data_IF_665156835814
#
_entry.id   IF_665156835814
#
_cell.length_a   1.000
_cell.length_b   1.000
_cell.length_c   1.000
_cell.angle_alpha   90.00
_cell.angle_beta   90.00
_cell.angle_gamma   90.00
#
_symmetry.space_group_name_H-M   'P 1'
#
loop_
_entity.id
_entity.type
_entity.pdbx_description
1 polymer ?
#
# COMPACT_ATOMS: atom_id res chain seq x y z
N UNK A 1 21.93 -5.37 -4.15
CA UNK A 1 22.88 -4.90 -5.40
C UNK A 1 21.70 -4.28 -6.23
N UNK A 2 21.14 -5.58 -7.05
CA UNK A 2 19.82 -5.41 -7.77
C UNK A 2 19.02 -3.71 -7.79
N UNK A 3 18.30 -3.88 -6.30
CA UNK A 3 18.35 -2.48 -5.70
C UNK A 3 18.73 -1.17 -6.26
N UNK A 4 20.10 -1.37 -6.06
CA UNK A 4 21.17 -0.17 -6.66
C UNK A 4 20.91 0.31 -7.82
N UNK A 5 20.71 -0.63 -8.69
CA UNK A 5 21.04 -0.30 -9.93
C UNK A 5 19.55 0.28 -10.78
N UNK A 6 18.26 0.05 -10.11
CA UNK A 6 17.10 0.55 -10.13
C UNK A 6 16.92 1.94 -9.31
N UNK A 7 17.77 2.43 -8.22
CA UNK A 7 17.38 3.21 -7.20
C UNK A 7 16.51 4.44 -8.02
N UNK A 8 16.98 4.67 -8.45
CA UNK A 8 16.32 6.07 -9.41
C UNK A 8 14.81 5.79 -9.87
N UNK A 9 14.89 4.37 -10.25
CA UNK A 9 13.33 4.38 -11.09
C UNK A 9 12.28 3.92 -10.23
N UNK A 10 13.06 3.37 -8.62
CA UNK A 10 12.72 2.59 -7.50
C UNK A 10 11.77 3.79 -6.98
N UNK A 11 12.67 4.82 -6.76
CA UNK A 11 12.11 6.23 -6.06
C UNK A 11 11.27 6.98 -6.41
N UNK A 12 11.23 6.96 -7.90
CA UNK A 12 10.07 7.74 -8.65
C UNK A 12 8.80 6.84 -8.68
N UNK A 13 8.88 5.60 -8.67
CA UNK A 13 7.63 4.90 -8.18
C UNK A 13 7.09 4.91 -6.53
N UNK A 14 8.06 5.21 -6.05
CA UNK A 14 7.93 5.27 -4.33
C UNK A 14 6.94 6.61 -4.31
N UNK A 15 7.38 7.88 -5.20
CA UNK A 15 7.24 8.77 -4.64
C UNK A 15 5.71 9.06 -5.55
N UNK A 16 5.30 8.05 -6.78
CA UNK A 16 4.07 8.30 -7.12
C UNK A 16 3.15 7.06 -6.37
N UNK A 17 3.24 6.31 -5.92
CA UNK A 17 2.62 5.22 -4.91
C UNK A 17 2.08 6.32 -3.20
N UNK A 18 3.28 6.91 -2.99
CA UNK A 18 3.30 8.12 -2.22
C UNK A 18 1.79 9.13 -2.60
N UNK A 19 1.87 9.40 -3.72
CA UNK A 19 1.38 10.62 -3.92
C UNK A 19 -0.16 10.12 -4.34
N UNK A 20 -0.28 8.83 -4.81
CA UNK A 20 -1.97 7.64 -4.94
C UNK A 20 -2.51 7.61 -3.49
N UNK A 21 -1.36 7.41 -2.56
CA UNK A 21 -2.19 7.01 -0.98
C UNK A 21 -2.29 8.88 -0.55
N UNK A 22 -1.57 9.57 -0.54
CA UNK A 22 -2.08 10.65 0.09
C UNK A 22 -3.16 11.04 -0.75
N UNK A 23 -3.04 11.03 -1.57
CA UNK A 23 -4.12 11.42 -2.67
C UNK A 23 -6.09 10.35 -2.39
N UNK A 24 -5.49 8.98 -1.61
CA UNK A 24 -7.07 8.32 -1.55
C UNK A 24 -7.03 8.86 0.29
N UNK A 25 -6.12 9.14 0.92
CA UNK A 25 -6.25 9.14 2.29
C UNK A 25 -7.08 10.62 2.55
N UNK A 26 -6.65 11.43 1.27
CA UNK A 26 -7.54 12.83 1.72
C UNK A 26 -9.21 12.94 1.51
N UNK A 27 -8.81 11.65 0.79
CA UNK A 27 -10.91 11.34 0.65
C UNK A 27 -11.62 11.07 1.70
N UNK A 28 -10.69 9.69 1.69
CA UNK A 28 -11.15 8.95 2.97
C UNK A 28 -11.40 10.11 4.94
N UNK A 29 -10.24 10.72 4.31
CA UNK A 29 -10.28 11.95 5.47
C UNK A 29 -11.69 12.90 5.76
N UNK A 30 -11.40 13.37 4.43
CA UNK A 30 -12.67 14.74 4.09
C UNK A 30 -14.16 13.75 4.53
N UNK A 31 -14.22 12.20 3.81
CA UNK A 31 -15.51 11.87 4.44
C UNK A 31 -15.40 11.64 5.57
N UNK A 32 -14.67 11.42 6.88
CA UNK A 32 -14.56 11.46 7.85
C UNK A 32 -15.34 13.10 8.24
N UNK A 33 -15.44 14.02 7.72
CA UNK A 33 -15.95 15.39 8.51
C UNK A 33 -17.11 15.80 7.90
N UNK A 34 -18.23 15.19 8.00
CA UNK A 34 -19.18 15.35 7.08
C UNK A 34 -20.37 16.45 7.22
N UNK A 35 -19.72 17.07 8.81
CA UNK A 35 -20.36 18.13 9.68
C UNK A 35 -19.91 19.49 8.61
N UNK A 36 -18.60 19.66 8.05
CA UNK A 36 -18.16 20.63 7.55
C UNK A 36 -19.15 21.00 6.41
N UNK A 37 -19.34 20.16 5.78
CA UNK A 37 -20.94 20.25 4.61
C UNK A 37 -21.98 20.75 5.05
N UNK A 38 -22.45 19.79 6.85
CA UNK A 38 -23.62 20.68 7.33
C UNK A 38 -23.66 21.93 8.14
N UNK A 39 -22.23 22.66 8.19
CA UNK A 39 -22.03 23.88 8.83
C UNK A 39 -22.29 25.01 7.64
N UNK A 40 -21.59 24.73 6.37
CA UNK A 40 -21.52 25.02 5.28
C UNK A 40 -23.20 25.36 4.65
N UNK A 41 -24.04 24.33 4.30
CA UNK A 41 -25.12 24.78 4.74
C UNK A 41 -26.00 25.14 4.78
N UNK A 42 -25.67 24.86 6.32
CA UNK A 42 -26.26 26.42 7.12
C UNK A 42 -25.85 27.88 7.39
N UNK A 43 -24.52 27.94 6.65
CA UNK A 43 -24.39 28.89 6.57
C UNK A 43 -25.09 29.71 5.35
N UNK A 44 -25.36 28.85 4.54
CA UNK A 44 -25.89 29.10 2.93
C UNK A 44 -27.11 29.16 3.02
N UNK A 45 -28.11 28.41 4.42
CA UNK A 45 -29.25 29.04 4.50
C UNK A 45 -29.31 30.41 5.45
N UNK A 46 -28.42 30.62 6.47
CA UNK A 46 -28.49 32.30 6.87
C UNK A 46 -28.67 33.18 6.03
N UNK A 47 -27.43 32.80 4.63
CA UNK A 47 -27.23 34.05 3.94
C UNK A 47 -28.37 33.82 2.83
N UNK A 48 -29.18 33.26 2.76
CA UNK A 48 -30.34 32.83 1.70
C UNK A 48 -31.79 33.53 2.61
N UNK A 49 -31.39 34.02 4.36
CA UNK A 49 -32.73 34.29 4.86
C UNK A 49 -32.65 36.09 4.86
N UNK A 50 -30.65 36.24 5.25
CA UNK A 50 -30.07 37.77 5.15
C UNK A 50 -31.12 38.42 3.10
N UNK A 51 -30.58 37.67 2.65
CA UNK A 51 -30.38 38.39 0.93
C UNK A 51 -32.43 37.94 0.77
N UNK A 52 -33.17 37.37 1.36
CA UNK A 52 -34.46 37.23 1.48
C UNK A 52 -35.74 38.59 2.20
N UNK A 53 -34.81 39.04 3.43
CA UNK A 53 -35.47 40.36 4.04
C UNK A 53 -34.87 41.30 3.04
N UNK A 54 -33.35 41.50 2.39
CA UNK A 54 -32.87 42.49 1.41
C UNK A 54 -33.85 42.54 0.80
N UNK A 55 -34.23 41.54 -0.42
CA UNK A 55 -35.18 41.64 -1.66
C UNK A 55 -36.39 41.84 -1.13
N UNK A 56 -37.21 42.04 0.27
CA UNK A 56 -38.59 42.30 0.49
C UNK A 56 -38.20 43.64 0.95
N UNK A 57 -37.04 44.29 1.25
CA UNK A 57 -37.02 45.64 1.70
C UNK A 57 -36.76 46.23 0.04
N UNK A 58 -35.44 46.11 -0.73
CA UNK A 58 -35.82 46.48 -1.83
C UNK A 58 -37.12 46.59 -2.90
N UNK A 59 -38.02 45.41 -2.38
CA UNK A 59 -39.38 45.86 -3.14
C UNK A 59 -39.93 46.78 -2.64
N UNK A 60 -40.13 46.88 -1.02
CA UNK A 60 -41.06 48.05 -0.65
C UNK A 60 -40.14 49.48 -0.94
N UNK A 61 -38.97 49.46 -0.84
CA UNK A 61 -38.35 50.90 -1.95
C UNK A 61 -38.95 51.24 -2.82
N UNK A 62 -38.70 50.48 -4.08
CA UNK A 62 -39.84 50.20 -5.33
C UNK A 62 -41.20 50.84 -5.35
N UNK A 63 -42.01 50.28 -3.65
CA UNK A 63 -43.23 50.45 -3.84
C UNK A 63 -43.47 52.13 -3.38
N UNK A 64 -42.91 52.40 -2.43
CA UNK A 64 -42.49 53.63 -1.96
C UNK A 64 -42.19 54.76 -2.74
N UNK A 65 -41.44 54.53 -3.58
CA UNK A 65 -40.88 55.40 -4.78
C UNK A 65 -41.73 55.63 -5.75
N UNK A 66 -42.59 54.59 -6.15
CA UNK A 66 -43.59 54.71 -7.15
C UNK A 66 -44.45 55.51 -6.92
N UNK A 67 -44.78 55.26 -5.26
CA UNK A 67 -46.16 55.96 -5.06
C UNK A 67 -45.32 57.88 -4.80
N UNK A 68 -44.23 58.15 -4.10
CA UNK A 68 -43.78 59.50 -4.32
C UNK A 68 -43.70 59.94 -5.31
N UNK A 69 -43.78 58.99 -6.68
CA UNK A 69 -43.53 60.01 -7.89
C UNK A 69 -44.09 59.86 -8.72
N UNK A 70 -45.81 59.11 -8.13
CA UNK A 70 -46.88 59.43 -9.12
C UNK A 70 -47.11 58.38 -9.93
N UNK A 71 -46.07 57.25 -10.32
CA UNK A 71 -46.01 56.50 -11.77
C UNK A 71 -47.51 55.55 -10.91
N UNK A 72 -48.17 55.61 -11.57
CA UNK A 72 -49.00 55.04 -12.38
C UNK A 72 -49.39 53.31 -12.43
N UNK A 73 -49.70 52.83 -11.00
CA UNK A 73 -49.34 51.22 -10.95
C UNK A 73 -50.35 50.50 -10.65
N UNK A 74 -51.06 49.27 -10.48
CA UNK A 74 -52.26 48.83 -9.86
C UNK A 74 -52.61 48.80 -8.24
N UNK A 75 -51.53 49.64 -7.85
CA UNK A 75 -51.56 49.69 -6.56
C UNK A 75 -50.70 51.35 -5.92
N UNK A 76 -51.16 51.72 -7.04
CA UNK A 76 -50.27 53.61 -6.44
C UNK A 76 -51.61 54.55 -7.34
N UNK A 77 -51.35 55.50 -6.49
CA UNK A 77 -52.78 56.16 -6.35
C UNK A 77 -52.53 57.38 -7.72
N UNK A 78 -51.16 57.30 -8.55
CA UNK A 78 -51.14 57.90 -9.70
C UNK A 78 -50.57 59.68 -9.36
N UNK A 79 -50.75 59.95 -7.79
CA UNK A 79 -50.55 61.15 -8.06
C UNK A 79 -48.93 61.54 -7.49
N UNK A 80 -48.23 62.30 -7.95
CA UNK A 80 -46.88 62.74 -7.17
C UNK A 80 -47.45 63.44 -6.12
N UNK A 81 -46.50 63.11 -4.89
CA UNK A 81 -47.08 63.92 -3.52
C UNK A 81 -46.53 62.98 -2.30
N UNK A 82 -46.55 63.59 -0.97
CA UNK A 82 -46.51 62.92 0.50
C UNK A 82 -47.70 62.85 0.54
N UNK A 83 -48.28 61.98 0.57
CA UNK A 83 -49.84 61.49 1.02
C UNK A 83 -49.73 60.46 1.97
N UNK A 84 -50.86 60.48 2.71
CA UNK A 84 -51.19 59.32 3.55
C UNK A 84 -50.81 57.99 3.33
N UNK A 85 -51.44 57.58 1.89
CA UNK A 85 -50.51 56.16 1.53
C UNK A 85 -49.21 55.92 1.39
N UNK A 86 -48.35 57.55 0.92
CA UNK A 86 -47.04 57.65 1.09
C UNK A 86 -46.27 57.27 2.68
N UNK A 87 -47.08 57.57 3.73
CA UNK A 87 -46.21 57.58 4.79
C UNK A 87 -46.59 56.29 5.18
N UNK A 88 -47.51 55.56 4.87
CA UNK A 88 -47.94 54.09 5.35
C UNK A 88 -46.57 53.43 4.75
N UNK A 89 -46.34 53.51 3.34
CA UNK A 89 -45.32 52.68 2.67
C UNK A 89 -43.91 53.23 3.36
N UNK A 90 -43.90 54.07 3.37
CA UNK A 90 -42.58 55.08 4.10
C UNK A 90 -42.74 53.75 5.89
N UNK A 91 -43.37 53.67 6.35
CA UNK A 91 -43.67 53.15 7.70
C UNK A 91 -43.31 51.37 7.39
N UNK A 92 -44.27 51.01 6.12
CA UNK A 92 -43.80 49.93 6.24
C UNK A 92 -42.21 49.49 5.14
N UNK A 93 -41.53 49.99 4.90
CA UNK A 93 -40.02 50.25 4.28
C UNK A 93 -39.34 50.36 5.72
N UNK A 94 -39.68 51.51 6.73
CA UNK A 94 -38.66 51.22 7.53
C UNK A 94 -38.82 49.87 8.60
N UNK A 95 -40.09 49.33 8.95
CA UNK A 95 -40.33 47.96 9.65
C UNK A 95 -39.41 46.88 9.16
N UNK A 96 -39.70 47.30 7.43
CA UNK A 96 -38.71 46.04 6.74
C UNK A 96 -37.30 46.28 6.99
N UNK A 97 -36.93 47.36 6.85
CA UNK A 97 -35.08 47.80 7.19
C UNK A 97 -34.70 47.55 8.61
N UNK A 98 -36.04 48.09 9.85
CA UNK A 98 -35.80 47.04 10.90
C UNK A 98 -35.61 45.47 11.32
N UNK A 99 -36.09 45.19 10.49
CA UNK A 99 -36.16 43.21 10.39
C UNK A 99 -34.77 43.17 9.89
N UNK A 100 -34.82 43.40 8.44
CA UNK A 100 -33.59 43.36 8.05
C UNK A 100 -32.25 43.75 9.14
N UNK A 101 -32.34 44.68 9.30
CA UNK A 101 -30.79 45.09 10.52
C UNK A 101 -30.42 44.22 11.66
N UNK A 102 -31.85 43.38 11.96
CA UNK A 102 -32.13 42.53 13.12
C UNK A 102 -31.76 41.25 12.77
N UNK A 103 -32.32 40.50 11.49
CA UNK A 103 -32.04 39.65 10.72
C UNK A 103 -30.50 39.36 10.80
N UNK A 104 -29.83 40.76 9.85
CA UNK A 104 -28.30 41.14 9.96
C UNK A 104 -27.40 40.44 10.96
N UNK A 105 -27.61 41.33 12.34
CA UNK A 105 -26.94 41.13 13.52
C UNK A 105 -27.30 39.83 14.16
N UNK A 106 -28.52 39.43 13.91
CA UNK A 106 -28.32 37.80 14.73
C UNK A 106 -27.58 36.85 13.78
N UNK A 107 -28.18 37.00 12.44
CA UNK A 107 -27.75 36.13 11.29
C UNK A 107 -26.08 35.96 11.20
N UNK A 108 -25.17 37.44 11.55
CA UNK A 108 -23.98 37.46 11.49
C UNK A 108 -23.31 37.16 12.47
N UNK A 109 -23.68 36.98 13.37
CA UNK A 109 -23.06 36.32 14.69
C UNK A 109 -23.11 34.69 14.72
N UNK A 110 -24.62 34.31 14.45
CA UNK A 110 -24.57 32.84 13.87
C UNK A 110 -23.56 32.31 13.05
N UNK A 111 -23.45 32.96 11.74
CA UNK A 111 -22.04 32.50 10.64
C UNK A 111 -20.81 32.97 11.58
N UNK A 112 -20.92 33.68 12.28
CA UNK A 112 -19.09 34.14 12.60
C UNK A 112 -19.01 32.76 13.35
N UNK A 113 -19.84 32.33 14.50
CA UNK A 113 -19.59 31.27 15.04
C UNK A 113 -19.78 29.78 14.40
N UNK A 114 -20.48 29.30 13.22
CA UNK A 114 -19.95 28.47 11.88
C UNK A 114 -18.95 28.61 11.50
N UNK A 115 -18.55 29.87 10.89
CA UNK A 115 -16.91 30.08 10.61
C UNK A 115 -15.98 29.75 11.31
N UNK A 116 -15.51 30.23 12.35
CA UNK A 116 -14.86 29.78 13.54
C UNK A 116 -15.50 27.79 13.70
N UNK A 117 -16.17 27.07 13.90
CA UNK A 117 -15.99 26.02 13.93
C UNK A 117 -15.57 25.25 12.15
N UNK A 118 -15.83 25.22 11.33
CA UNK A 118 -15.23 24.98 10.43
C UNK A 118 -14.06 25.28 10.17
N UNK A 119 -13.33 26.11 10.28
CA UNK A 119 -11.94 26.48 10.37
C UNK A 119 -11.14 25.91 11.95
N UNK A 120 -11.68 25.27 12.89
CA UNK A 120 -11.51 24.35 13.81
C UNK A 120 -11.28 22.91 13.15
N UNK A 121 -12.47 22.61 12.41
CA UNK A 121 -12.47 21.52 11.84
C UNK A 121 -11.21 20.61 10.30
N UNK A 122 -11.10 22.50 10.19
CA UNK A 122 -10.31 22.31 8.89
C UNK A 122 -8.79 22.04 9.65
N UNK A 123 -8.79 22.66 10.41
CA UNK A 123 -6.92 22.54 11.37
C UNK A 123 -7.16 20.81 11.89
N UNK A 124 -7.81 20.54 12.29
CA UNK A 124 -7.97 18.94 12.86
C UNK A 124 -7.76 18.35 11.39
N UNK A 125 -8.38 18.77 10.49
CA UNK A 125 -8.78 17.82 9.16
C UNK A 125 -6.78 17.98 8.34
N UNK A 126 -6.68 19.47 8.90
CA UNK A 126 -4.76 19.36 7.99
C UNK A 126 -3.94 18.75 8.89
N UNK A 127 -3.86 18.49 9.90
CA UNK A 127 -3.06 18.17 10.93
C UNK A 127 -3.35 16.84 10.67
N UNK A 128 -4.14 15.84 10.79
CA UNK A 128 -4.42 14.34 10.38
C UNK A 128 -4.23 14.38 8.73
N UNK A 129 -4.26 15.08 8.24
CA UNK A 129 -3.62 14.94 6.82
C UNK A 129 -2.02 15.09 6.95
N UNK A 130 -1.36 16.15 7.69
CA UNK A 130 0.39 16.14 7.79
C UNK A 130 0.98 15.02 8.37
N UNK A 131 0.06 14.76 9.64
CA UNK A 131 0.47 12.96 9.79
C UNK A 131 0.35 11.85 9.28
N UNK A 132 -0.28 12.15 8.39
CA UNK A 132 -0.59 10.55 7.41
C UNK A 132 0.86 10.76 6.26
N UNK A 133 0.67 12.24 5.90
CA UNK A 133 2.13 12.51 4.95
C UNK A 133 3.43 12.05 5.52
N UNK A 134 3.73 12.19 7.00
CA UNK A 134 4.91 11.71 7.60
C UNK A 134 4.65 10.28 7.76
N UNK A 135 3.72 9.50 8.50
CA UNK A 135 3.98 8.03 8.47
C UNK A 135 4.48 7.38 6.70
N UNK A 136 3.66 7.87 6.11
CA UNK A 136 3.59 7.19 4.67
C UNK A 136 5.07 7.69 4.04
N UNK A 137 5.22 8.83 4.65
CA UNK A 137 6.85 9.27 4.23
C UNK A 137 7.94 8.03 5.24
N UNK A 138 7.72 8.03 5.87
CA UNK A 138 8.23 6.86 6.40
C UNK A 138 8.79 5.91 6.15
N UNK A 139 7.70 5.06 5.54
CA UNK A 139 7.80 4.23 5.28
C UNK A 139 8.90 3.96 3.37
N UNK A 140 9.93 4.44 4.24
CA UNK A 140 11.05 3.63 3.11
C UNK A 140 11.86 2.69 2.90
N UNK A 141 11.37 1.68 4.06
CA UNK A 141 12.00 0.12 4.10
C UNK A 141 12.17 -0.50 3.07
N UNK A 142 13.03 -1.39 3.23
CA UNK A 142 13.22 -2.54 2.04
C UNK A 142 12.31 -3.32 1.58
N UNK A 143 11.07 -3.39 2.10
CA UNK A 143 10.17 -4.16 1.43
C UNK A 143 9.17 -3.05 0.52
N UNK A 144 9.08 -1.80 1.12
CA UNK A 144 8.46 -0.95 0.07
C UNK A 144 9.09 -0.64 -0.94
N UNK A 145 10.59 -0.80 -0.90
CA UNK A 145 11.60 -0.88 -2.43
C UNK A 145 11.27 -2.09 -2.81
N UNK A 146 11.03 -3.01 -2.33
CA UNK A 146 10.91 -4.43 -3.55
C UNK A 146 9.32 -4.48 -3.70
N UNK A 147 8.44 -3.96 -3.52
CA UNK A 147 7.06 -3.37 -3.96
C UNK A 147 7.11 -2.98 -5.19
N UNK A 148 8.05 -1.95 -4.96
CA UNK A 148 7.95 -0.40 -5.73
C UNK A 148 8.97 -1.40 -7.16
N UNK A 149 9.65 -2.43 -6.64
CA UNK A 149 10.63 -2.69 -8.10
C UNK A 149 9.54 -3.78 -9.00
N UNK A 150 8.68 -4.30 -8.14
CA UNK A 150 8.05 -5.54 -8.49
C UNK A 150 6.67 -4.58 -9.61
N UNK A 151 6.17 -3.25 -8.93
CA UNK A 151 5.27 -3.11 -9.63
C UNK A 151 6.18 -2.33 -10.60
N UNK A 152 6.93 -2.16 -10.45
CA UNK A 152 7.71 -1.20 -12.06
C UNK A 152 8.26 -2.26 -13.14
N UNK A 153 8.73 -3.93 -12.91
CA UNK A 153 8.51 -4.67 -13.31
C UNK A 153 7.24 -5.46 -14.21
N UNK A 154 6.27 -5.04 -13.61
CA UNK A 154 4.89 -5.16 -13.92
C UNK A 154 4.07 -4.37 -14.93
N UNK A 155 4.50 -2.92 -14.67
CA UNK A 155 4.28 -1.94 -15.32
C UNK A 155 4.85 -1.91 -16.96
N UNK A 156 6.13 -2.26 -16.72
CA UNK A 156 7.35 -1.81 -17.93
C UNK A 156 7.85 -3.12 -17.95
N UNK A 157 7.74 -3.83 -19.61
CA UNK A 157 8.22 -5.44 -19.96
C UNK A 157 9.66 -4.70 -19.97
N UNK A 158 9.94 -3.78 -20.37
CA UNK A 158 11.56 -3.05 -20.56
C UNK A 158 12.39 -3.74 -19.36
N UNK A 159 12.08 -3.03 -18.36
CA UNK A 159 12.27 -3.11 -17.12
C UNK A 159 12.45 -4.41 -16.57
N UNK A 160 11.19 -5.33 -16.48
CA UNK A 160 11.26 -6.32 -16.76
C UNK A 160 12.29 -7.80 -17.37
N UNK A 161 12.49 -7.60 -18.62
CA UNK A 161 13.36 -7.87 -19.19
C UNK A 161 15.11 -7.49 -18.87
N UNK A 162 14.90 -6.13 -18.59
CA UNK A 162 16.50 -5.62 -17.94
C UNK A 162 16.82 -5.87 -16.64
N UNK A 163 16.10 -6.49 -15.78
CA UNK A 163 16.14 -7.39 -14.44
C UNK A 163 16.47 -8.28 -15.01
N UNK A 164 15.64 -9.09 -15.03
CA UNK A 164 15.85 -10.60 -15.55
C UNK A 164 17.14 -11.16 -16.53
N UNK A 165 17.23 -9.95 -16.77
CA UNK A 165 18.73 -10.04 -17.52
C UNK A 165 20.07 -10.03 -16.75
N UNK A 166 19.87 -8.59 -16.01
CA UNK A 166 20.88 -8.51 -14.88
C UNK A 166 21.30 -9.68 -13.82
N UNK A 167 19.64 -10.33 -13.36
CA UNK A 167 19.41 -11.31 -12.31
C UNK A 167 20.34 -12.36 -13.03
N UNK A 168 19.92 -12.36 -14.25
CA UNK A 168 20.93 -13.99 -14.65
C UNK A 168 22.56 -13.82 -15.09
N UNK A 169 23.10 -12.53 -15.45
CA UNK A 169 24.41 -12.34 -15.32
C UNK A 169 24.67 -12.60 -13.91
N UNK A 170 24.35 -11.71 -12.96
CA UNK A 170 24.99 -12.67 -11.36
C UNK A 170 25.36 -13.57 -11.06
N UNK A 171 23.93 -14.71 -11.64
CA UNK A 171 23.94 -16.20 -11.43
C UNK A 171 25.06 -16.17 -12.34
N UNK A 172 25.35 -16.19 -13.66
CA UNK A 172 26.27 -16.61 -14.35
C UNK A 172 27.71 -16.33 -14.06
N UNK A 173 28.28 -15.21 -13.20
CA UNK A 173 29.47 -15.06 -12.99
C UNK A 173 28.96 -15.67 -11.62
N UNK A 174 28.19 -15.43 -10.51
CA UNK A 174 28.66 -16.41 -9.21
C UNK A 174 28.79 -17.99 -9.38
N UNK A 175 28.31 -18.26 -10.68
CA UNK A 175 27.93 -20.21 -11.21
C UNK A 175 29.30 -19.87 -12.14
N UNK A 176 29.87 -19.33 -12.37
CA UNK A 176 31.34 -19.55 -13.20
C UNK A 176 32.02 -19.89 -12.86
N UNK A 177 32.77 -19.89 -11.43
CA UNK A 177 33.22 -20.98 -11.00
C UNK A 177 33.19 -21.96 -11.01
N UNK A 178 32.25 -22.54 -10.73
CA UNK A 178 31.68 -24.07 -10.63
C UNK A 178 31.51 -24.25 -11.99
N UNK A 179 31.04 -23.79 -13.13
CA UNK A 179 30.67 -24.21 -14.77
C UNK A 179 32.78 -24.52 -15.16
N UNK A 180 33.27 -23.47 -14.74
CA UNK A 180 34.07 -23.56 -14.79
C UNK A 180 35.27 -24.69 -14.65
N UNK A 181 34.63 -24.71 -13.23
CA UNK A 181 35.39 -26.19 -12.77
C UNK A 181 34.98 -27.95 -13.43
N UNK A 182 33.32 -27.64 -13.53
CA UNK A 182 33.41 -28.52 -14.28
C UNK A 182 33.57 -29.08 -15.69
N UNK A 183 33.82 -28.06 -16.37
CA UNK A 183 34.14 -28.01 -17.83
C UNK A 183 35.53 -28.31 -17.77
N UNK A 184 36.21 -27.86 -17.05
CA UNK A 184 37.82 -27.97 -17.32
C UNK A 184 38.41 -29.41 -17.01
N UNK A 185 39.50 -29.73 -17.87
CA UNK A 185 39.37 -31.14 -18.01
C UNK A 185 40.50 -31.91 -17.16
N UNK A 186 40.54 -33.00 -16.54
CA UNK A 186 41.12 -33.37 -15.33
C UNK A 186 42.68 -33.11 -15.32
N UNK A 187 43.03 -32.81 -14.04
CA UNK A 187 43.97 -31.91 -13.70
C UNK A 187 45.11 -32.52 -12.84
N UNK A 188 45.91 -32.51 -12.56
CA UNK A 188 46.89 -33.66 -11.58
C UNK A 188 46.57 -33.38 -10.37
N UNK A 189 45.42 -32.15 -9.97
CA UNK A 189 45.05 -32.92 -8.70
C UNK A 189 43.79 -33.64 -8.82
N UNK A 190 42.90 -33.94 -9.59
CA UNK A 190 42.02 -35.20 -10.11
C UNK A 190 42.78 -36.31 -9.65
N UNK A 191 43.95 -36.71 -10.63
CA UNK A 191 44.39 -38.02 -10.51
C UNK A 191 45.10 -38.15 -8.88
N UNK A 192 45.45 -37.18 -8.59
CA UNK A 192 46.14 -37.45 -6.84
C UNK A 192 44.53 -37.89 -5.81
N UNK A 193 43.80 -37.17 -6.59
CA UNK A 193 42.34 -37.89 -5.78
C UNK A 193 42.03 -39.22 -6.12
N UNK A 194 42.07 -39.36 -7.87
CA UNK A 194 41.93 -40.97 -7.91
C UNK A 194 42.42 -41.88 -7.45
N UNK A 195 44.22 -41.91 -7.24
CA UNK A 195 45.06 -42.08 -6.55
C UNK A 195 44.32 -42.69 -4.96
N UNK A 196 44.36 -41.70 -4.23
CA UNK A 196 43.88 -41.38 -2.75
C UNK A 196 42.84 -42.28 -3.08
N UNK A 197 41.72 -41.96 -3.59
CA UNK A 197 40.30 -42.63 -3.23
C UNK A 197 41.01 -44.47 -3.37
N UNK A 198 41.39 -45.14 -4.69
CA UNK A 198 41.60 -45.89 -4.91
C UNK A 198 42.34 -46.64 -3.94
N UNK A 199 43.39 -45.86 -3.16
CA UNK A 199 44.36 -46.92 -1.91
C UNK A 199 42.54 -46.77 -0.95
N UNK A 200 41.74 -46.00 -0.55
CA UNK A 200 41.04 -46.45 0.58
C UNK A 200 40.38 -47.45 -0.19
N UNK A 201 39.60 -47.68 -1.38
CA UNK A 201 39.02 -48.83 -1.81
C UNK A 201 40.18 -50.43 -1.60
N UNK A 202 40.70 -50.11 -1.82
CA UNK A 202 42.12 -51.28 -1.95
C UNK A 202 42.47 -51.70 -0.21
N UNK A 203 42.31 -50.69 0.81
CA UNK A 203 42.51 -50.78 1.88
C UNK A 203 41.03 -51.67 2.61
N UNK A 204 40.31 -51.30 2.10
CA UNK A 204 38.66 -51.64 2.56
C UNK A 204 38.56 -53.18 2.05
N UNK A 205 38.53 -53.11 1.00
CA UNK A 205 38.88 -54.78 0.75
C UNK A 205 39.79 -55.71 1.21
N UNK A 206 41.12 -55.37 1.38
CA UNK A 206 42.15 -56.03 2.50
C UNK A 206 41.56 -56.42 3.48
N UNK A 207 40.63 -55.81 4.04
CA UNK A 207 40.95 -55.81 5.42
C UNK A 207 39.32 -56.57 5.51
N UNK A 208 38.47 -56.38 4.60
CA UNK A 208 37.31 -57.33 3.90
C UNK A 208 37.66 -58.80 4.05
N UNK A 209 38.53 -59.07 3.14
CA UNK A 209 39.26 -60.16 2.91
C UNK A 209 39.80 -61.28 3.89
N UNK A 210 40.94 -60.11 4.94
CA UNK A 210 41.50 -61.10 6.08
C UNK A 210 40.48 -61.12 6.99
N UNK A 211 39.12 -60.29 7.62
CA UNK A 211 38.29 -60.32 7.94
C UNK A 211 37.25 -61.86 8.28
N UNK A 212 37.07 -61.64 6.74
CA UNK A 212 36.24 -62.92 5.99
C UNK A 212 37.26 -64.61 6.03
N UNK A 213 38.74 -64.18 5.84
CA UNK A 213 39.37 -65.72 5.77
C UNK A 213 39.37 -66.04 7.92
N UNK A 214 39.49 -64.84 8.36
CA UNK A 214 39.40 -65.45 9.67
C UNK A 214 37.93 -65.87 10.37
N UNK A 215 36.84 -65.40 9.95
CA UNK A 215 35.93 -65.51 9.67
C UNK A 215 35.40 -67.29 9.53
N UNK A 216 35.97 -67.46 8.06
CA UNK A 216 36.27 -68.99 7.88
C UNK A 216 36.91 -69.46 8.44
N UNK A 217 38.23 -70.13 9.10
CA UNK A 217 38.96 -70.46 9.79
C UNK A 217 38.46 -70.59 11.10
N UNK A 218 37.73 -69.85 11.79
CA UNK A 218 36.95 -69.74 13.10
C UNK A 218 35.75 -71.02 12.55
N UNK A 219 34.88 -70.46 12.07
CA UNK A 219 33.72 -71.67 11.63
C UNK A 219 34.57 -72.73 11.37
N UNK A 220 35.63 -73.27 10.72
CA UNK A 220 35.98 -74.72 10.38
C UNK A 220 36.73 -75.22 11.84
N UNK A 221 37.19 -74.24 12.60
CA UNK A 221 38.10 -74.59 14.05
C UNK A 221 36.66 -74.99 14.93
N UNK A 222 35.55 -74.36 15.12
CA UNK A 222 34.06 -74.77 16.11
C UNK A 222 33.72 -75.80 15.15
N UNK A 223 33.34 -76.03 13.82
CA UNK A 223 33.05 -77.52 12.96
C UNK A 223 34.20 -78.58 13.71
N UNK A 224 35.27 -78.28 13.72
CA UNK A 224 35.94 -79.56 14.36
C UNK A 224 35.99 -80.02 15.25
N UNK A 225 36.11 -78.84 16.59
CA UNK A 225 35.58 -79.20 18.04
C UNK A 225 34.27 -79.55 18.15
N UNK A 226 33.33 -79.32 17.55
CA UNK A 226 32.01 -79.87 17.05
C UNK A 226 31.69 -81.10 16.58
N UNK A 227 31.91 -82.08 16.14
CA UNK A 227 31.99 -82.88 14.62
C UNK A 227 30.34 -83.48 14.39
N UNK A 228 29.24 -83.12 15.36
CA UNK A 228 28.22 -83.20 15.39
C UNK A 228 27.16 -82.49 14.04
N UNK A 229 27.92 -81.14 14.48
CA UNK A 229 27.39 -79.88 13.82
C UNK A 229 28.44 -79.62 11.77
N UNK A 230 29.45 -80.46 11.70
CA UNK A 230 29.70 -80.30 10.64
C UNK A 230 29.15 -81.47 9.93
N UNK A 231 28.43 -82.60 10.27
CA UNK A 231 27.84 -83.71 9.94
C UNK A 231 26.62 -83.25 8.99
N UNK A 232 25.61 -82.20 10.34
CA UNK A 232 24.88 -81.05 9.58
C UNK A 232 24.85 -80.28 9.07
N UNK A 233 25.79 -79.33 9.07
CA UNK A 233 26.04 -78.41 7.75
C UNK A 233 26.21 -79.64 6.19
N UNK A 234 27.16 -80.55 6.21
CA UNK A 234 27.71 -81.40 5.19
C UNK A 234 26.41 -81.93 4.43
N UNK A 235 25.43 -81.88 5.21
CA UNK A 235 24.18 -82.19 4.82
C UNK A 235 23.06 -81.40 4.41
N UNK A 236 23.25 -80.21 5.09
CA UNK A 236 22.32 -78.95 4.20
C UNK A 236 23.05 -78.84 3.16
N UNK A 237 24.37 -78.59 2.75
CA UNK A 237 24.65 -77.93 2.06
C UNK A 237 24.56 -79.04 0.62
N UNK A 238 24.59 -80.09 1.08
CA UNK A 238 24.69 -81.42 -0.27
C UNK A 238 22.72 -80.97 -0.55
N UNK A 239 22.07 -81.00 0.82
CA UNK A 239 20.71 -81.02 0.33
C UNK A 239 20.01 -79.68 -0.87
N UNK A 240 21.01 -78.51 -0.66
CA UNK A 240 20.79 -77.42 -1.90
C UNK A 240 21.33 -77.95 -3.06
N UNK A 241 22.61 -78.58 -3.39
CA UNK A 241 22.78 -79.19 -4.63
C UNK A 241 21.82 -79.93 -5.11
N UNK A 242 21.28 -80.65 -4.31
CA UNK A 242 20.26 -81.81 -4.92
C UNK A 242 19.17 -81.22 -5.43
N UNK A 243 18.72 -79.79 -5.02
CA UNK A 243 17.10 -79.26 -5.58
C UNK A 243 17.75 -78.36 -7.01
N UNK A 244 18.71 -78.45 -7.32
CA UNK A 244 18.27 -77.62 -9.18
C UNK A 244 18.08 -78.53 -10.05
#
# INVERSE_FOLDING_TARGET
MELKIFEKEINRELDRQRLATISESKDEIKAGYPELLKLEEEIQGLKAEINGKEAFRNEKQVEYDNERFGVKTGETTGRAGIGINAEKKEAQLDLAQKDLEYTQSLNREKIQDRVQKINLLNEKMTAELDYQMVSVAANNGLAARIQALDALTNANTAVYWANLLIMALFIMIEMAPILVKLLAKRGPYDHLLDLYEAGIVLSADELWYKKKSESELRKEVFDEIQPERRVARRNFDLGLFHKK
#
